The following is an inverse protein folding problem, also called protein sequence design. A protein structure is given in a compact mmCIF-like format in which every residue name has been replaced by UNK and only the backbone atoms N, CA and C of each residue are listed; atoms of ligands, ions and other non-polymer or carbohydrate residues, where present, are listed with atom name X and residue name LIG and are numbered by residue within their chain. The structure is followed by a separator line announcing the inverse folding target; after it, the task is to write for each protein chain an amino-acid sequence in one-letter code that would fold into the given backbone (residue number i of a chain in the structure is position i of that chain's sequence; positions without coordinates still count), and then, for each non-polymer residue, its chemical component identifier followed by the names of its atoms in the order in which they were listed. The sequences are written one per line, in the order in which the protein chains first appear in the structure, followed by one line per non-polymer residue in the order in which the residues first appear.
data_IF_717657260856
#
_entry.id   IF_717657260856
#
_cell.length_a   1.000
_cell.length_b   1.000
_cell.length_c   1.000
_cell.angle_alpha   90.00
_cell.angle_beta   90.00
_cell.angle_gamma   90.00
#
_symmetry.space_group_name_H-M   'P 1'
#
loop_
_entity.id
_entity.type
_entity.pdbx_description
1 polymer ?
#
# COMPACT_ATOMS: atom_id res chain seq x y z
N UNK A 1 -11.08 37.35 -2.85
CA UNK A 1 -11.02 36.84 -3.75
C UNK A 1 -9.71 35.45 -4.61
N UNK A 2 -10.27 34.38 -4.12
CA UNK A 2 -11.42 33.41 -4.42
C UNK A 2 -11.28 32.31 -3.57
N UNK A 3 -12.02 32.06 -2.93
CA UNK A 3 -12.60 30.69 -2.25
C UNK A 3 -12.92 30.09 -3.74
N UNK A 4 -11.79 28.64 -4.05
CA UNK A 4 -11.78 27.82 -5.30
C UNK A 4 -12.89 26.87 -4.10
N UNK A 5 -14.41 27.41 -4.63
CA UNK A 5 -15.57 26.39 -4.46
C UNK A 5 -15.29 24.75 -5.20
N UNK A 6 -15.03 23.82 -4.87
CA UNK A 6 -14.90 22.48 -5.44
C UNK A 6 -16.73 22.78 -5.50
N UNK A 7 -16.89 22.32 -7.38
CA UNK A 7 -17.64 22.10 -7.79
C UNK A 7 -18.39 20.51 -7.37
N UNK A 8 -19.54 20.61 -6.40
CA UNK A 8 -19.67 19.40 -5.87
C UNK A 8 -20.98 18.62 -6.84
N UNK A 9 -20.39 18.90 -8.14
CA UNK A 9 -21.39 18.00 -9.10
C UNK A 9 -20.43 16.97 -9.56
N UNK A 10 -19.16 16.64 -9.89
CA UNK A 10 -18.67 15.23 -9.94
C UNK A 10 -17.58 14.60 -9.03
N UNK A 11 -18.74 13.96 -7.89
CA UNK A 11 -18.89 13.25 -7.01
C UNK A 11 -19.09 12.05 -8.05
N UNK A 12 -18.18 11.64 -8.18
CA UNK A 12 -18.38 10.15 -9.13
C UNK A 12 -18.67 8.95 -8.21
N UNK A 13 -19.28 8.34 -8.91
CA UNK A 13 -20.05 6.82 -7.94
C UNK A 13 -18.47 6.33 -7.15
N UNK A 14 -17.39 6.28 -7.30
CA UNK A 14 -16.15 5.73 -6.20
C UNK A 14 -16.53 6.14 -4.87
N UNK A 15 -16.85 7.52 -4.78
CA UNK A 15 -16.69 8.34 -3.54
C UNK A 15 -17.48 7.81 -2.48
N UNK A 16 -18.46 6.91 -2.58
CA UNK A 16 -18.65 6.25 -1.32
C UNK A 16 -18.41 4.86 -1.02
N UNK A 17 -17.19 4.21 -1.55
CA UNK A 17 -17.00 3.60 -1.41
C UNK A 17 -14.94 3.27 -1.29
N UNK A 18 -14.55 4.07 -1.36
CA UNK A 18 -12.82 4.76 -0.44
C UNK A 18 -12.69 3.95 0.72
N UNK A 19 -11.44 3.65 1.20
CA UNK A 19 -10.87 3.79 2.15
C UNK A 19 -11.02 4.60 3.01
N UNK A 20 -11.59 5.11 4.22
CA UNK A 20 -11.42 6.11 5.04
C UNK A 20 -10.54 6.20 6.20
N UNK A 21 -9.48 7.07 4.95
CA UNK A 21 -8.28 7.33 6.13
C UNK A 21 -8.38 8.33 7.34
N UNK A 22 -7.94 7.66 8.63
CA UNK A 22 -7.71 8.99 9.65
C UNK A 22 -6.66 9.17 10.32
N UNK A 23 -5.33 8.50 9.96
CA UNK A 23 -4.17 8.86 9.62
C UNK A 23 -3.90 9.40 11.15
N UNK A 24 -4.15 8.66 12.39
CA UNK A 24 -3.94 9.13 13.75
C UNK A 24 -2.45 9.46 13.79
N UNK A 25 -2.01 8.44 13.52
CA UNK A 25 -0.17 8.76 14.10
C UNK A 25 0.48 9.46 13.50
N UNK A 26 -0.15 10.33 12.40
CA UNK A 26 0.73 10.98 11.70
C UNK A 26 0.05 12.45 12.07
N UNK A 27 -0.76 12.31 12.95
CA UNK A 27 -1.30 13.87 13.68
C UNK A 27 -0.13 14.03 15.17
N UNK A 28 -0.19 13.04 15.82
CA UNK A 28 0.64 12.91 17.00
C UNK A 28 2.26 12.60 17.15
N UNK A 29 2.44 12.00 15.68
CA UNK A 29 4.20 11.70 16.14
C UNK A 29 4.87 12.56 14.94
N UNK A 30 6.31 12.45 15.22
CA UNK A 30 7.01 13.53 14.60
C UNK A 30 7.26 12.68 13.36
N UNK A 31 7.00 14.17 12.16
CA UNK A 31 7.58 13.64 10.92
C UNK A 31 8.29 14.13 10.08
N UNK A 32 9.50 13.91 9.86
CA UNK A 32 10.25 13.76 8.70
C UNK A 32 9.43 14.14 6.75
N UNK A 33 9.73 15.50 6.49
CA UNK A 33 9.22 16.44 5.41
C UNK A 33 10.35 16.51 4.43
N UNK A 34 11.39 15.89 4.24
CA UNK A 34 12.78 15.70 3.32
C UNK A 34 12.85 15.01 2.24
N UNK A 35 13.71 15.26 1.21
CA UNK A 35 13.63 14.30 0.65
C UNK A 35 13.56 12.86 0.22
N UNK A 36 12.40 12.11 -0.68
CA UNK A 36 12.66 10.83 -0.61
C UNK A 36 13.93 9.78 -1.39
N UNK A 37 14.78 10.51 -0.99
CA UNK A 37 16.20 10.19 -1.39
C UNK A 37 17.11 9.24 0.17
N UNK A 38 17.78 8.39 -0.64
CA UNK A 38 18.22 7.79 0.67
C UNK A 38 19.02 8.52 1.87
N UNK A 39 18.86 8.76 2.83
CA UNK A 39 19.63 9.57 3.92
C UNK A 39 19.04 8.72 5.27
N UNK A 40 19.66 9.42 6.44
CA UNK A 40 19.55 9.24 8.02
C UNK A 40 18.44 10.72 8.36
N UNK A 41 17.77 9.90 9.18
CA UNK A 41 15.94 11.05 9.59
C UNK A 41 16.56 10.69 11.08
N UNK A 42 17.08 11.61 11.89
CA UNK A 42 17.12 11.88 12.80
C UNK A 42 15.74 12.74 13.25
N UNK A 43 15.00 12.30 14.79
CA UNK A 43 14.45 12.89 15.54
C UNK A 43 12.81 12.66 14.76
N UNK A 44 12.51 11.68 13.89
CA UNK A 44 11.45 11.74 13.32
C UNK A 44 10.70 9.92 13.61
N UNK A 45 9.48 9.95 13.76
CA UNK A 45 8.76 8.42 13.96
C UNK A 45 8.55 8.07 11.99
N UNK A 46 8.35 9.01 11.48
CA UNK A 46 8.01 8.74 9.68
C UNK A 46 8.51 9.55 8.86
N UNK A 47 9.08 9.60 7.51
CA UNK A 47 9.11 10.51 6.54
C UNK A 47 7.91 10.45 5.88
N UNK A 48 7.31 11.20 4.85
CA UNK A 48 6.78 11.37 4.71
C UNK A 48 7.28 10.97 2.65
N UNK A 49 7.09 10.20 2.32
CA UNK A 49 7.51 10.10 0.60
C UNK A 49 6.70 9.58 -0.11
N UNK A 50 7.00 9.61 -1.51
CA UNK A 50 5.87 9.26 -2.52
C UNK A 50 6.38 7.38 -3.41
N UNK A 51 5.19 7.15 -3.67
CA UNK A 51 5.34 5.81 -4.29
C UNK A 51 5.68 6.63 -5.59
N UNK A 52 6.87 5.55 -6.35
CA UNK A 52 7.48 5.54 -7.70
C UNK A 52 6.44 4.92 -8.96
N UNK A 53 5.81 5.38 -9.39
CA UNK A 53 5.08 5.25 -10.73
C UNK A 53 5.38 3.93 -11.31
N UNK A 54 4.78 3.15 -12.00
CA UNK A 54 4.72 1.60 -12.69
C UNK A 54 4.34 2.37 -13.68
N UNK A 55 4.86 1.23 -15.37
CA UNK A 55 4.25 1.54 -16.43
C UNK A 55 3.28 0.47 -16.70
N UNK A 56 1.92 0.18 -17.38
CA UNK A 56 1.43 -0.47 -16.93
C UNK A 56 1.38 -1.30 -16.07
N UNK A 57 0.16 -1.16 -15.06
CA UNK A 57 -0.65 -2.15 -14.01
C UNK A 57 -0.63 -2.96 -14.35
N UNK A 58 -0.99 -4.39 -13.73
CA UNK A 58 -1.93 -5.58 -14.32
C UNK A 58 -1.80 -6.31 -12.38
N UNK A 59 -2.91 -7.35 -12.48
CA UNK A 59 -3.73 -7.61 -11.14
C UNK A 59 -2.87 -9.77 -12.05
N UNK A 60 -2.32 -9.73 -10.74
CA UNK A 60 -2.26 -11.37 -11.04
C UNK A 60 -3.37 -12.22 -10.08
N UNK A 61 -3.53 -11.58 -8.62
CA UNK A 61 -4.75 -12.19 -7.81
C UNK A 61 -4.57 -11.00 -6.64
N UNK A 62 -5.94 -11.15 -5.92
CA UNK A 62 -6.05 -10.33 -5.03
C UNK A 62 -6.85 -10.93 -3.91
N UNK A 63 -7.12 -10.50 -2.69
CA UNK A 63 -7.86 -11.27 -1.63
C UNK A 63 -9.46 -10.31 -1.27
N UNK A 64 -10.55 -10.72 -1.60
CA UNK A 64 -11.45 -10.43 -1.73
C UNK A 64 -11.79 -10.15 -0.44
N UNK A 65 -11.72 -10.78 0.88
CA UNK A 65 -11.65 -10.59 1.74
C UNK A 65 -10.65 -9.32 2.51
N UNK A 66 -9.69 -9.77 2.25
CA UNK A 66 -8.57 -7.88 2.58
C UNK A 66 -9.07 -7.14 1.75
N UNK A 67 -10.14 -6.80 0.78
CA UNK A 67 -10.85 -5.68 0.20
C UNK A 67 -11.70 -5.39 1.00
N UNK A 68 -12.41 -6.37 1.57
CA UNK A 68 -13.77 -6.06 2.13
C UNK A 68 -13.28 -5.64 3.48
N UNK A 69 -12.16 -5.82 3.95
CA UNK A 69 -11.89 -4.94 5.03
C UNK A 69 -11.39 -3.92 5.27
N UNK A 70 -11.21 -3.19 4.00
CA UNK A 70 -10.92 -1.46 3.67
C UNK A 70 -12.06 -1.21 3.18
N UNK A 71 -12.95 -1.61 2.98
CA UNK A 71 -14.76 -1.26 2.08
C UNK A 71 -13.94 -0.94 0.87
N UNK A 72 -13.32 -1.63 0.14
CA UNK A 72 -13.07 -1.28 -0.97
C UNK A 72 -13.56 -2.46 -1.97
N UNK A 73 -14.81 -1.60 -2.54
CA UNK A 73 -15.77 -2.03 -3.63
C UNK A 73 -15.00 -2.96 -4.91
N UNK A 74 -15.17 -3.99 -5.07
CA UNK A 74 -14.49 -4.35 -6.60
C UNK A 74 -15.61 -5.21 -7.15
N UNK A 75 -15.67 -4.27 -8.56
CA UNK A 75 -16.84 -5.01 -9.27
C UNK A 75 -16.25 -6.13 -10.33
N UNK A 76 -15.92 -7.30 -9.25
CA UNK A 76 -15.14 -8.16 -10.25
C UNK A 76 -16.98 -8.96 -10.65
N UNK A 77 -17.25 -9.07 -11.73
CA UNK A 77 -18.10 -9.54 -12.43
C UNK A 77 -17.31 -11.04 -12.89
N UNK A 78 -17.78 -12.16 -12.11
CA UNK A 78 -17.43 -13.35 -12.01
C UNK A 78 -16.16 -13.82 -12.77
N UNK A 79 -15.15 -13.59 -12.32
CA UNK A 79 -13.79 -14.58 -12.57
C UNK A 79 -14.27 -15.54 -13.50
N UNK A 80 -14.00 -15.08 -15.01
CA UNK A 80 -13.08 -15.95 -15.97
C UNK A 80 -11.71 -15.55 -15.86
N UNK A 81 -10.98 -16.13 -15.36
CA UNK A 81 -9.37 -15.83 -15.44
C UNK A 81 -8.92 -15.37 -16.78
N UNK A 82 -9.56 -15.59 -17.51
CA UNK A 82 -9.16 -15.03 -19.02
C UNK A 82 -9.66 -13.86 -19.25
N UNK A 83 -10.43 -13.55 -19.07
CA UNK A 83 -11.42 -11.91 -19.59
C UNK A 83 -10.50 -11.01 -18.89
N UNK A 84 -9.91 -11.06 -17.59
CA UNK A 84 -9.16 -9.51 -17.37
C UNK A 84 -8.01 -9.10 -18.05
N UNK A 85 -7.31 -10.16 -19.07
CA UNK A 85 -6.15 -10.27 -19.65
C UNK A 85 -6.57 -9.40 -20.62
N UNK A 86 -7.37 -8.91 -21.42
CA UNK A 86 -7.96 -8.82 -22.91
C UNK A 86 -8.94 -7.91 -23.27
N UNK A 87 -9.86 -7.54 -22.04
CA UNK A 87 -11.42 -6.78 -22.74
C UNK A 87 -11.74 -5.61 -21.58
N UNK A 88 -11.14 -4.59 -21.60
CA UNK A 88 -11.89 -3.21 -21.40
C UNK A 88 -10.72 -2.11 -21.73
N UNK A 89 -10.74 -1.22 -22.31
CA UNK A 89 -10.55 0.24 -22.26
C UNK A 89 -10.36 0.92 -21.46
N UNK A 90 -11.44 0.31 -20.52
CA UNK A 90 -12.12 1.38 -18.90
C UNK A 90 -10.79 1.10 -17.87
N UNK A 91 -10.19 2.15 -17.51
CA UNK A 91 -8.91 1.89 -16.69
C UNK A 91 -9.57 1.53 -15.54
N UNK A 92 -8.99 0.49 -15.22
CA UNK A 92 -9.64 -0.31 -14.18
C UNK A 92 -8.79 0.38 -12.85
N UNK A 93 -9.23 1.40 -11.91
CA UNK A 93 -8.66 2.13 -11.34
C UNK A 93 -8.46 1.94 -10.20
N UNK A 94 -9.20 0.41 -9.48
CA UNK A 94 -8.40 -0.20 -8.40
C UNK A 94 -7.23 -0.59 -8.73
N UNK A 95 -6.57 -0.91 -9.94
CA UNK A 95 -5.16 -1.09 -10.34
C UNK A 95 -4.07 0.03 -10.41
N UNK A 96 -4.71 1.01 -10.65
CA UNK A 96 -3.90 2.37 -10.52
C UNK A 96 -3.69 2.78 -9.16
N UNK A 97 -4.55 2.77 -7.97
CA UNK A 97 -4.60 2.85 -6.25
C UNK A 97 -3.74 2.15 -5.97
N UNK A 98 -3.91 0.57 -6.60
CA UNK A 98 -2.88 -0.10 -5.53
C UNK A 98 -1.41 -0.47 -6.24
N UNK A 99 -1.06 -0.18 -7.42
CA UNK A 99 -0.32 0.34 -7.93
C UNK A 99 0.74 1.10 -7.20
N UNK A 100 -0.35 2.21 -6.79
CA UNK A 100 0.72 3.40 -6.30
C UNK A 100 0.82 4.55 -7.61
N UNK A 101 0.02 4.09 -8.63
CA UNK A 101 0.30 5.23 -9.78
C UNK A 101 -1.19 6.19 -9.27
N UNK A 102 -2.15 6.30 -9.04
CA UNK A 102 -2.69 6.94 -8.01
C UNK A 102 -2.71 7.01 -6.75
N UNK A 103 -3.23 7.85 -5.95
CA UNK A 103 -3.18 8.18 -4.33
C UNK A 103 -4.54 8.19 -3.76
N UNK A 104 -4.92 7.47 -2.72
CA UNK A 104 -6.38 7.43 -2.37
C UNK A 104 -6.64 9.01 -1.68
N UNK A 105 -8.03 9.14 -1.62
CA UNK A 105 -7.90 10.75 -1.31
C UNK A 105 -8.23 10.04 0.46
N UNK A 106 -7.54 11.30 0.66
CA UNK A 106 -7.08 11.14 2.49
C UNK A 106 -6.21 10.21 2.81
N UNK A 107 -5.55 9.58 1.83
CA UNK A 107 -3.94 9.20 2.11
C UNK A 107 -2.88 10.25 2.44
N UNK A 108 -2.13 9.68 3.27
CA UNK A 108 -0.49 10.78 3.84
C UNK A 108 0.22 9.57 3.52
N UNK A 109 1.28 9.27 2.33
CA UNK A 109 2.20 8.43 2.07
C UNK A 109 3.18 7.99 3.44
N UNK A 110 4.07 7.48 3.60
CA UNK A 110 4.74 7.63 4.92
C UNK A 110 5.31 6.30 4.59
N UNK A 111 7.08 6.56 5.45
CA UNK A 111 7.74 5.08 5.35
C UNK A 111 7.99 5.13 6.86
N UNK A 112 7.94 4.12 7.79
CA UNK A 112 8.28 4.32 8.79
C UNK A 112 9.70 4.17 9.39
N UNK A 113 10.47 5.11 10.57
CA UNK A 113 11.56 5.35 10.95
C UNK A 113 11.83 4.00 12.08
N UNK A 114 12.56 3.16 11.95
CA UNK A 114 13.05 2.48 13.53
C UNK A 114 14.84 2.21 13.58
N UNK A 115 14.78 0.94 14.45
CA UNK A 115 16.26 0.76 14.77
C UNK A 115 16.13 -0.71 15.26
N UNK A 116 17.15 -1.62 14.86
CA UNK A 116 17.32 -3.09 15.33
C UNK A 116 18.54 -3.49 15.60
N UNK A 117 18.62 -4.89 16.00
CA UNK A 117 19.37 -5.44 15.84
C UNK A 117 19.42 -6.78 15.37
N UNK A 118 20.22 -6.88 14.27
CA UNK A 118 20.34 -8.08 13.18
C UNK A 118 21.49 -9.00 13.09
N UNK A 119 21.47 -10.39 13.31
CA UNK A 119 21.93 -11.12 13.49
C UNK A 119 23.17 -11.24 14.82
N UNK A 120 22.72 -10.54 15.85
CA UNK A 120 23.50 -10.10 17.09
C UNK A 120 23.99 -8.79 17.48
N UNK A 121 23.70 -7.59 16.45
CA UNK A 121 24.90 -6.58 16.45
C UNK A 121 23.28 -5.69 16.11
N UNK A 122 23.70 -4.41 16.98
CA UNK A 122 22.99 -3.03 16.63
C UNK A 122 23.14 -2.16 15.04
N UNK A 123 22.19 -3.02 14.37
CA UNK A 123 22.10 -2.19 12.77
C UNK A 123 22.16 -1.12 12.78
N UNK A 124 21.81 -0.38 13.83
CA UNK A 124 21.75 1.56 13.40
C UNK A 124 20.32 1.61 13.05
N UNK A 125 19.97 3.07 12.21
CA UNK A 125 19.16 2.96 11.54
C UNK A 125 18.39 2.29 10.85
N UNK A 126 17.18 1.89 10.57
CA UNK A 126 16.48 0.86 9.76
C UNK A 126 15.03 1.78 9.66
N UNK A 127 14.31 1.12 9.00
CA UNK A 127 13.02 2.13 8.46
C UNK A 127 12.10 1.26 7.21
N UNK A 128 11.39 1.24 6.88
CA UNK A 128 10.42 0.99 5.40
C UNK A 128 11.62 0.81 4.43
N UNK A 129 12.37 0.56 4.33
CA UNK A 129 13.42 0.25 2.67
C UNK A 129 12.77 0.30 1.74
N UNK A 130 11.80 -0.54 1.78
CA UNK A 130 10.96 -0.96 0.55
C UNK A 130 9.48 -1.39 0.67
N UNK A 131 8.79 -0.47 1.53
CA UNK A 131 7.42 -0.24 2.12
C UNK A 131 6.80 1.17 1.93
N UNK A 132 5.90 1.51 1.63
CA UNK A 132 5.40 2.90 2.11
C UNK A 132 3.95 2.34 2.41
N UNK A 133 3.67 3.01 3.83
CA UNK A 133 2.54 3.36 4.10
C UNK A 133 1.21 4.30 3.28
N UNK A 134 0.31 4.01 3.09
CA UNK A 134 -0.33 4.89 2.47
C UNK A 134 -1.11 5.47 3.68
N UNK A 135 -1.44 5.09 4.33
CA UNK A 135 -1.96 5.58 5.79
C UNK A 135 -2.95 4.65 6.80
N UNK A 136 -3.64 4.98 7.74
CA UNK A 136 -4.29 4.14 8.82
C UNK A 136 -5.61 4.15 8.25
N UNK A 137 -6.51 3.27 7.99
CA UNK A 137 -7.73 3.38 7.16
C UNK A 137 -8.48 2.89 8.61
N UNK A 138 -10.12 3.09 9.02
CA UNK A 138 -10.63 3.14 10.01
C UNK A 138 -12.18 2.41 9.05
N UNK A 139 -12.52 1.34 9.22
CA UNK A 139 -13.10 0.38 8.43
C UNK A 139 -14.42 0.68 9.05
N UNK A 140 -15.73 -0.31 8.65
CA UNK A 140 -17.68 0.48 9.16
C UNK A 140 -17.60 -0.24 10.13
N UNK A 141 -16.75 -0.86 11.09
CA UNK A 141 -16.66 -2.08 11.74
C UNK A 141 -16.01 -0.92 13.18
N UNK A 142 -15.56 -0.33 12.69
CA UNK A 142 -13.96 0.62 13.42
C UNK A 142 -13.14 0.32 13.57
N UNK A 143 -13.15 -0.55 13.02
CA UNK A 143 -11.02 -1.45 13.26
C UNK A 143 -10.11 -0.51 12.43
N UNK A 144 -9.45 -0.43 12.84
CA UNK A 144 -8.00 0.53 11.98
C UNK A 144 -7.15 -0.49 11.49
N UNK A 145 -6.73 -0.25 10.36
CA UNK A 145 -6.04 -0.76 9.53
C UNK A 145 -5.23 -0.10 8.62
N UNK A 146 -3.85 -0.47 8.82
CA UNK A 146 -2.48 0.00 8.03
C UNK A 146 -3.03 -0.53 6.64
N UNK A 147 -3.10 0.43 5.66
CA UNK A 147 -2.27 0.02 4.26
C UNK A 147 -1.23 0.58 3.81
N UNK A 148 -0.13 -0.68 3.91
CA UNK A 148 0.50 -0.45 3.07
C UNK A 148 1.63 -0.85 1.48
N UNK A 149 1.98 -0.14 0.52
CA UNK A 149 2.07 -0.51 -0.69
C UNK A 149 3.96 -1.29 -0.24
N UNK A 150 4.13 -2.31 -0.71
CA UNK A 150 5.40 -2.86 -0.52
C UNK A 150 6.07 -2.43 -2.09
N UNK A 151 7.11 -2.97 -2.26
CA UNK A 151 7.96 -2.49 -3.48
C UNK A 151 7.73 -0.98 -4.04
N UNK A 152 6.84 -0.43 -3.55
CA UNK A 152 6.08 1.10 -4.17
C UNK A 152 7.58 1.99 -4.28
N UNK A 153 8.83 2.06 -4.19
CA UNK A 153 10.31 2.91 -4.54
C UNK A 153 10.88 2.97 -3.39
N UNK A 154 12.05 3.95 -3.79
CA UNK A 154 12.85 4.21 -2.95
C UNK A 154 12.13 4.87 -1.55
N UNK A 155 12.56 5.02 -0.51
CA UNK A 155 12.31 5.78 0.86
C UNK A 155 13.45 5.97 1.25
N UNK A 156 13.74 7.04 2.25
CA UNK A 156 15.08 7.32 3.11
C UNK A 156 15.61 6.00 3.67
N UNK A 157 14.93 4.59 3.44
CA UNK A 157 15.11 3.88 4.73
C UNK A 157 16.20 2.70 3.75
N UNK A 158 16.16 2.70 2.43
CA UNK A 158 16.35 1.81 1.32
C UNK A 158 17.88 1.15 1.46
N UNK A 159 18.58 2.01 2.26
CA UNK A 159 19.61 1.78 1.84
C UNK A 159 20.82 1.21 0.91
N UNK A 160 20.98 0.11 0.18
CA UNK A 160 21.61 -0.35 -0.70
C UNK A 160 20.46 -0.95 -1.84
N UNK A 161 19.25 -0.85 -1.82
CA UNK A 161 18.25 -1.66 -2.18
C UNK A 161 17.32 -0.81 -3.11
N UNK A 162 16.70 -1.00 -4.63
CA UNK A 162 15.97 -0.13 -5.02
C UNK A 162 14.94 -0.17 -4.62
N UNK A 163 14.44 -0.15 -3.35
CA UNK A 163 12.63 0.33 -3.20
C UNK A 163 12.09 -0.82 -3.83
N UNK A 164 12.15 -1.80 -4.24
CA UNK A 164 11.49 -2.68 -5.11
C UNK A 164 11.39 -4.03 -4.59
N UNK A 165 10.23 -5.00 -4.81
CA UNK A 165 10.18 -6.49 -4.82
C UNK A 165 10.07 -7.19 -5.64
N UNK A 166 10.30 -8.64 -5.38
CA UNK A 166 10.02 -9.34 -6.87
C UNK A 166 8.82 -10.58 -6.64
N UNK A 167 8.66 -10.86 -7.79
CA UNK A 167 7.36 -11.96 -7.44
C UNK A 167 7.08 -13.12 -7.16
N UNK A 168 8.64 -13.71 -6.59
CA UNK A 168 8.33 -15.22 -6.18
C UNK A 168 8.65 -14.59 -4.15
N UNK A 169 8.98 -13.82 -3.76
CA UNK A 169 8.70 -12.91 -2.72
C UNK A 169 7.39 -12.64 -2.06
N UNK A 170 6.57 -11.37 -3.46
CA UNK A 170 5.66 -11.46 -2.86
C UNK A 170 4.34 -12.39 -3.35
N UNK A 171 4.40 -13.45 -4.08
CA UNK A 171 3.53 -14.68 -3.49
C UNK A 171 3.57 -15.02 -2.85
N UNK A 172 5.00 -15.60 -2.25
CA UNK A 172 5.39 -16.55 -1.03
C UNK A 172 4.36 -15.51 0.07
N UNK A 173 4.41 -14.32 0.14
CA UNK A 173 4.30 -13.92 1.64
C UNK A 173 2.36 -13.36 1.04
N UNK A 174 1.83 -13.51 -0.05
CA UNK A 174 0.35 -13.36 0.12
C UNK A 174 -0.58 -14.72 0.06
N UNK A 175 0.15 -16.04 -0.30
CA UNK A 175 -0.22 -17.88 0.42
C UNK A 175 0.39 -17.62 1.63
N UNK A 176 0.75 -17.32 2.23
CA UNK A 176 1.54 -17.56 3.74
C UNK A 176 0.25 -16.35 4.41
N UNK A 177 0.28 -15.28 4.48
CA UNK A 177 -1.03 -14.55 4.63
C UNK A 177 -2.03 -15.31 4.32
N UNK A 178 -3.17 -15.68 3.38
CA UNK A 178 -4.12 -16.07 3.09
C UNK A 178 -4.63 -17.68 3.23
N UNK A 179 -3.68 -18.67 3.89
CA UNK A 179 -3.30 -19.74 4.18
C UNK A 179 -3.77 -19.84 5.96
N UNK A 180 -3.14 -18.97 6.45
CA UNK A 180 -3.56 -18.72 8.10
C UNK A 180 -5.01 -17.79 8.42
N UNK A 181 -5.65 -17.43 7.58
CA UNK A 181 -7.18 -17.63 7.58
C UNK A 181 -8.09 -18.06 7.90
N UNK A 182 -7.63 -19.62 7.59
CA UNK A 182 -8.18 -21.21 7.39
C UNK A 182 -7.58 -21.58 8.38
N UNK A 183 -6.93 -21.56 8.81
CA UNK A 183 -5.99 -22.92 10.17
C UNK A 183 -5.58 -22.10 11.46
N UNK A 184 -5.91 -22.40 12.05
CA UNK A 184 -5.80 -22.52 13.54
C UNK A 184 -4.76 -21.11 14.41
N UNK A 185 -5.26 -20.30 15.45
CA UNK A 185 -5.39 -19.82 16.27
C UNK A 185 -4.43 -19.24 17.01
N UNK A 186 -3.04 -19.02 15.24
CA UNK A 186 -1.78 -18.76 15.99
C UNK A 186 -1.61 -16.85 15.86
N UNK A 187 -1.32 -16.08 16.79
CA UNK A 187 -0.74 -14.87 16.76
C UNK A 187 0.28 -14.61 16.37
N UNK A 188 -0.13 -13.98 14.98
CA UNK A 188 0.79 -13.63 13.92
C UNK A 188 0.27 -11.94 13.64
N UNK A 189 1.08 -11.10 12.87
CA UNK A 189 0.14 -9.98 12.48
C UNK A 189 -0.32 -10.25 11.92
N UNK A 190 -1.51 -9.56 11.45
CA UNK A 190 -2.62 -9.51 10.69
C UNK A 190 -2.16 -8.93 9.33
N UNK A 191 -1.13 -10.10 8.47
CA UNK A 191 -1.38 -9.51 6.97
C UNK A 191 -2.19 -9.99 6.34
N UNK A 192 -3.82 -9.35 6.13
CA UNK A 192 -4.51 -9.28 5.39
C UNK A 192 -3.78 -8.53 4.20
N UNK A 193 -3.31 -9.66 3.39
CA UNK A 193 -2.88 -8.86 2.09
C UNK A 193 -3.52 -8.90 0.78
N UNK A 194 -3.86 -7.62 0.30
CA UNK A 194 -4.43 -7.14 -1.05
C UNK A 194 -3.25 -7.18 -1.99
N UNK A 195 -2.74 -8.67 -2.56
CA UNK A 195 -1.53 -8.28 -3.31
C UNK A 195 -2.00 -8.08 -4.76
N UNK A 196 -1.21 -7.40 -5.48
CA UNK A 196 -1.41 -6.48 -6.77
C UNK A 196 0.08 -7.21 -7.62
N UNK A 197 -0.25 -7.64 -8.86
CA UNK A 197 1.02 -8.05 -9.71
C UNK A 197 0.89 -7.51 -11.27
N UNK A 198 1.97 -6.87 -11.92
CA UNK A 198 2.38 -5.98 -12.84
C UNK A 198 3.47 -6.84 -13.03
N UNK A 199 3.62 -7.33 -14.31
CA UNK A 199 4.88 -7.73 -15.27
C UNK A 199 4.89 -6.75 -16.38
N UNK A 200 6.35 -5.99 -16.04
CA UNK A 200 7.25 -5.20 -16.98
C UNK A 200 8.15 -4.90 -16.04
N UNK A 201 9.71 -5.70 -17.03
CA UNK A 201 10.75 -6.13 -16.52
C UNK A 201 10.88 -5.78 -14.92
N UNK A 202 10.66 -7.58 -14.44
CA UNK A 202 10.71 -8.00 -13.12
C UNK A 202 10.80 -7.23 -11.42
N UNK A 203 10.16 -6.26 -11.57
CA UNK A 203 9.95 -5.62 -10.66
C UNK A 203 8.11 -5.05 -10.47
N UNK A 204 8.03 -5.61 -9.22
CA UNK A 204 6.65 -5.94 -7.88
C UNK A 204 6.53 -5.16 -7.35
N UNK A 205 5.03 -5.25 -6.62
CA UNK A 205 4.56 -4.11 -5.81
C UNK A 205 3.63 -5.31 -4.78
N UNK A 206 3.29 -4.91 -3.65
CA UNK A 206 2.38 -6.13 -3.13
C UNK A 206 1.43 -4.94 -1.71
N UNK A 207 0.38 -4.72 -1.78
CA UNK A 207 -0.71 -4.09 -1.24
C UNK A 207 -0.84 -5.01 0.06
N UNK A 208 -0.36 -4.42 1.23
CA UNK A 208 -0.89 -4.83 2.90
C UNK A 208 -1.54 -3.94 3.59
#
# INVERSE_FOLDING_TARGET
MLFNTCSLSERSSWSKHCPQFDNIQLKCLPIDNGSNSIRSVPNACFTRVSPTRIHNPRVVLFSLDALSLLNIRHEVNHLNEQKCIEKTGETNHLVEYLSGNKLWPGSDPTAHCYCGYQFGSFAGQLGDGAAISLGEVVNKQGERWELQLKGSGLTPFSRQGDGRKVLRSSLREFLCSEVRLDYRNIYTTIYQNIVYFHVGNDTIYTVL
#
